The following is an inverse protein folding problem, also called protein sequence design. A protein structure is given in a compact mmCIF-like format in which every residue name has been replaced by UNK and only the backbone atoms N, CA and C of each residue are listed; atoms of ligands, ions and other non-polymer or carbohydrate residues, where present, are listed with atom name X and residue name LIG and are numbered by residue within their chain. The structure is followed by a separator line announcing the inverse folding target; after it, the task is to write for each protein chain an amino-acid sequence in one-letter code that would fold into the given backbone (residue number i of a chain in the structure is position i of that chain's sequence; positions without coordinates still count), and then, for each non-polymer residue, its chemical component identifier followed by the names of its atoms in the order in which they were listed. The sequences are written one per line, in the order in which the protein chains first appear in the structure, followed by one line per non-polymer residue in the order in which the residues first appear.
data_IF_730143147985
#
_entry.id   IF_730143147985
#
_cell.length_a   1.000
_cell.length_b   1.000
_cell.length_c   1.000
_cell.angle_alpha   90.00
_cell.angle_beta   90.00
_cell.angle_gamma   90.00
#
_symmetry.space_group_name_H-M   'P 1'
#
loop_
_entity.id
_entity.type
_entity.pdbx_description
1 polymer ?
#
# COMPACT_ATOMS: atom_id res chain seq x y z
N UNK A 1 8.99 -25.00 -12.91
CA UNK A 1 7.63 -24.28 -12.41
C UNK A 1 7.26 -24.51 -11.35
N UNK A 2 7.39 -24.06 -10.23
CA UNK A 2 6.36 -24.19 -9.13
C UNK A 2 4.83 -22.79 -8.66
N UNK A 3 4.17 -24.15 -9.38
CA UNK A 3 2.40 -23.05 -9.25
C UNK A 3 2.75 -22.10 -10.65
N UNK A 4 2.12 -20.67 -10.52
CA UNK A 4 2.00 -20.34 -11.67
C UNK A 4 3.06 -19.25 -12.12
N UNK A 5 4.56 -19.90 -11.39
CA UNK A 5 6.00 -18.66 -11.17
C UNK A 5 6.56 -19.79 -12.25
N UNK A 6 8.10 -18.63 -12.84
CA UNK A 6 8.88 -19.27 -13.22
C UNK A 6 9.73 -18.91 -12.75
N UNK A 7 10.87 -20.27 -12.49
CA UNK A 7 12.21 -20.01 -11.82
C UNK A 7 13.08 -20.27 -13.03
N UNK A 8 14.28 -18.93 -12.73
CA UNK A 8 15.40 -18.59 -13.44
C UNK A 8 16.71 -18.56 -12.67
N UNK A 9 17.45 -19.43 -13.02
CA UNK A 9 18.40 -19.39 -12.51
C UNK A 9 19.68 -18.23 -12.53
N UNK A 10 20.48 -17.75 -12.10
CA UNK A 10 21.52 -17.09 -12.38
C UNK A 10 22.23 -17.40 -12.09
N UNK A 11 23.55 -17.30 -13.27
CA UNK A 11 25.16 -17.37 -13.17
C UNK A 11 25.71 -16.91 -12.42
N UNK A 12 25.44 -16.17 -12.08
CA UNK A 12 26.09 -15.70 -10.62
C UNK A 12 25.48 -15.38 -9.28
N UNK A 13 26.61 -15.30 -8.43
CA UNK A 13 25.49 -15.25 -6.64
C UNK A 13 24.93 -13.89 -6.49
N UNK A 14 24.17 -13.59 -7.07
CA UNK A 14 23.29 -12.69 -7.17
C UNK A 14 22.22 -12.55 -5.94
N UNK A 15 21.89 -11.97 -4.89
CA UNK A 15 20.99 -12.68 -4.52
C UNK A 15 19.47 -12.29 -5.15
N UNK A 16 18.39 -13.56 -4.42
CA UNK A 16 17.48 -13.71 -4.83
C UNK A 16 16.54 -12.43 -4.97
N UNK A 17 16.10 -12.54 -6.19
CA UNK A 17 14.78 -11.59 -6.47
C UNK A 17 13.29 -11.94 -7.14
N UNK A 18 12.15 -12.03 -7.20
CA UNK A 18 11.52 -11.69 -8.33
C UNK A 18 10.81 -10.52 -8.73
N UNK A 19 10.18 -10.36 -9.85
CA UNK A 19 9.87 -9.80 -10.86
C UNK A 19 8.47 -9.78 -11.48
N UNK A 20 7.22 -9.55 -11.50
CA UNK A 20 5.80 -10.13 -11.99
C UNK A 20 5.57 -11.91 -11.51
N UNK A 21 5.94 -12.84 -12.44
CA UNK A 21 5.72 -13.81 -12.13
C UNK A 21 6.85 -14.99 -12.59
N UNK A 22 8.29 -14.26 -12.35
CA UNK A 22 9.69 -14.82 -13.02
C UNK A 22 10.33 -14.45 -11.24
N UNK A 23 11.00 -15.62 -10.95
CA UNK A 23 11.44 -15.72 -9.80
C UNK A 23 13.25 -16.12 -10.14
N UNK A 24 14.10 -15.07 -10.16
CA UNK A 24 15.29 -15.40 -9.79
C UNK A 24 16.62 -15.59 -8.53
N UNK A 25 16.99 -16.84 -8.95
CA UNK A 25 17.86 -17.03 -7.70
C UNK A 25 19.14 -18.27 -7.97
N UNK A 26 19.96 -17.93 -7.34
CA UNK A 26 21.58 -18.80 -7.64
C UNK A 26 21.33 -20.61 -6.64
N UNK A 27 21.22 -21.27 -7.54
CA UNK A 27 20.61 -22.12 -5.97
C UNK A 27 21.84 -22.73 -5.19
N UNK A 28 23.36 -22.80 -5.51
CA UNK A 28 24.02 -23.33 -4.98
C UNK A 28 24.67 -22.55 -4.08
N UNK A 29 24.31 -21.06 -3.99
CA UNK A 29 24.78 -20.42 -2.62
C UNK A 29 23.63 -20.76 -1.23
N UNK A 30 23.24 -21.86 -1.12
CA UNK A 30 21.59 -21.86 -0.44
C UNK A 30 21.61 -23.14 0.36
N UNK A 31 21.36 -22.87 1.42
CA UNK A 31 20.87 -24.90 2.16
C UNK A 31 19.54 -25.44 1.43
N UNK A 32 18.98 -26.95 1.32
CA UNK A 32 17.93 -26.80 1.05
C UNK A 32 16.75 -26.05 2.29
N UNK A 33 17.18 -25.77 3.14
CA UNK A 33 16.11 -25.48 4.06
C UNK A 33 16.01 -23.69 3.77
N UNK A 34 17.38 -23.11 3.71
CA UNK A 34 17.03 -21.36 3.35
C UNK A 34 16.87 -21.38 1.80
N UNK A 35 17.01 -22.43 0.86
CA UNK A 35 15.99 -22.38 -0.36
C UNK A 35 14.30 -22.29 -0.87
N UNK A 36 13.89 -23.14 0.69
CA UNK A 36 12.69 -23.30 0.81
C UNK A 36 12.14 -22.34 1.24
N UNK A 37 12.78 -21.55 2.39
CA UNK A 37 12.07 -19.94 3.05
C UNK A 37 12.29 -18.60 1.82
N UNK A 38 13.44 -18.96 1.23
CA UNK A 38 13.59 -17.76 -0.15
C UNK A 38 12.89 -18.22 -1.25
N UNK A 39 12.57 -19.44 -1.54
CA UNK A 39 11.20 -19.69 -2.54
C UNK A 39 10.22 -19.24 -2.29
N UNK A 40 9.30 -19.78 -0.81
CA UNK A 40 8.47 -18.98 -0.39
C UNK A 40 8.29 -17.55 -0.13
N UNK A 41 9.26 -16.78 0.22
CA UNK A 41 9.44 -15.38 0.12
C UNK A 41 9.15 -14.78 -0.88
N UNK A 42 9.48 -15.08 -2.30
CA UNK A 42 9.80 -14.59 -3.44
C UNK A 42 8.82 -14.66 -4.15
N UNK A 43 7.91 -16.06 -3.96
CA UNK A 43 6.43 -16.83 -4.72
C UNK A 43 5.36 -15.80 -3.89
N UNK A 44 5.35 -14.86 -2.97
CA UNK A 44 4.81 -14.52 -1.91
C UNK A 44 4.79 -13.09 -3.11
N UNK A 45 5.95 -12.68 -3.34
CA UNK A 45 6.13 -11.38 -4.34
C UNK A 45 5.14 -11.83 -5.72
N UNK A 46 5.22 -12.06 -5.93
CA UNK A 46 5.19 -12.76 -7.18
C UNK A 46 3.61 -13.09 -7.55
N UNK A 47 2.96 -13.76 -6.17
CA UNK A 47 1.74 -14.16 -6.41
C UNK A 47 0.78 -13.51 -6.01
N UNK A 48 1.35 -12.57 -5.05
CA UNK A 48 0.69 -11.33 -4.60
C UNK A 48 0.78 -9.85 -5.81
N UNK A 49 1.38 -9.74 -6.50
CA UNK A 49 1.87 -8.97 -7.59
C UNK A 49 2.15 -7.89 -7.21
N UNK A 50 2.99 -7.88 -6.28
CA UNK A 50 4.11 -6.67 -5.39
C UNK A 50 4.82 -5.81 -6.43
N UNK A 51 4.83 -6.28 -7.53
CA UNK A 51 5.54 -5.56 -8.80
C UNK A 51 4.62 -4.38 -9.20
N UNK A 52 3.61 -4.88 -9.47
CA UNK A 52 2.49 -3.56 -9.54
C UNK A 52 2.28 -2.56 -8.23
N UNK A 53 2.45 -3.10 -7.01
CA UNK A 53 2.04 -2.07 -6.35
C UNK A 53 3.46 -0.91 -6.31
N UNK A 54 4.53 -1.44 -6.56
CA UNK A 54 5.81 -0.56 -6.28
C UNK A 54 5.86 -0.16 -7.85
N UNK A 55 5.12 -0.58 -9.01
CA UNK A 55 4.82 0.44 -10.03
C UNK A 55 3.99 1.69 -10.14
N UNK A 56 2.87 1.07 -9.41
CA UNK A 56 2.03 1.97 -9.42
C UNK A 56 2.18 3.36 -8.30
N UNK A 57 2.45 2.69 -7.28
CA UNK A 57 3.78 4.27 -6.48
C UNK A 57 4.23 5.15 -7.07
N UNK A 58 5.26 4.84 -7.99
CA UNK A 58 5.97 5.45 -8.96
C UNK A 58 5.41 6.09 -9.73
N UNK A 59 4.50 5.64 -10.43
CA UNK A 59 3.56 6.83 -11.27
C UNK A 59 2.84 7.44 -10.91
N UNK A 60 2.36 7.51 -9.77
CA UNK A 60 1.58 8.11 -8.54
C UNK A 60 2.68 9.62 -7.56
N UNK A 61 4.06 9.33 -8.03
CA UNK A 61 4.98 10.19 -7.77
C UNK A 61 4.95 10.95 -8.83
N UNK A 62 5.19 10.51 -10.10
CA UNK A 62 5.41 11.18 -11.29
C UNK A 62 4.29 11.99 -11.30
N UNK A 63 3.64 11.48 -10.86
CA UNK A 63 1.65 12.81 -11.45
C UNK A 63 2.02 13.69 -9.98
N UNK A 64 1.74 13.04 -9.17
CA UNK A 64 1.64 13.97 -7.80
C UNK A 64 3.17 14.36 -7.18
N UNK A 65 4.25 14.50 -7.73
CA UNK A 65 5.83 15.17 -8.23
C UNK A 65 5.85 15.61 -6.50
N UNK A 66 4.67 16.81 -6.83
CA UNK A 66 4.77 18.50 -5.97
C UNK A 66 4.07 17.56 -4.68
N UNK A 67 3.35 16.44 -4.15
CA UNK A 67 2.75 16.18 -2.96
C UNK A 67 3.59 15.46 -2.22
N UNK A 68 4.14 15.67 -0.78
CA UNK A 68 5.01 15.38 -0.36
C UNK A 68 4.31 13.67 0.34
N UNK A 69 3.23 13.52 0.42
CA UNK A 69 2.84 12.33 1.19
C UNK A 69 2.59 11.31 -0.09
N UNK A 70 2.70 11.69 -1.34
CA UNK A 70 3.03 10.78 -2.63
C UNK A 70 4.48 10.24 -2.21
N UNK A 71 5.28 10.98 -1.94
CA UNK A 71 7.10 10.46 -1.85
C UNK A 71 6.64 9.58 -0.18
N UNK A 72 5.88 9.91 0.93
CA UNK A 72 6.19 9.01 2.05
C UNK A 72 5.60 8.05 2.17
N UNK A 73 4.23 7.89 1.19
CA UNK A 73 3.40 6.33 0.62
C UNK A 73 4.55 5.69 -0.29
N UNK A 74 5.26 6.26 -1.11
CA UNK A 74 6.00 5.52 -1.77
C UNK A 74 7.14 4.49 -0.88
N UNK A 75 7.82 5.71 0.10
CA UNK A 75 8.68 5.24 1.06
C UNK A 75 8.49 4.41 1.68
N UNK A 76 7.37 4.05 2.09
CA UNK A 76 6.45 2.89 3.02
C UNK A 76 6.16 1.63 2.32
N UNK A 77 5.52 1.86 1.28
CA UNK A 77 5.10 0.30 0.45
C UNK A 77 6.24 -0.34 0.59
N UNK A 78 7.24 -0.34 0.24
CA UNK A 78 8.74 -1.65 -0.32
C UNK A 78 8.11 -1.65 1.63
N UNK A 79 8.89 -1.41 2.34
CA UNK A 79 9.12 -2.42 3.54
C UNK A 79 7.81 -2.92 3.99
N UNK A 80 6.34 -2.43 4.19
CA UNK A 80 5.67 -2.94 4.03
C UNK A 80 5.71 -4.41 3.31
N UNK A 81 5.72 -4.84 1.97
CA UNK A 81 5.53 -5.93 1.07
C UNK A 81 6.72 -6.66 1.09
N UNK A 82 7.53 -6.10 2.16
CA UNK A 82 8.42 -7.24 2.86
C UNK A 82 8.28 -7.86 3.80
N UNK A 83 7.49 -6.61 4.53
CA UNK A 83 6.53 -7.77 6.43
C UNK A 83 5.80 -8.46 5.62
N UNK A 84 4.76 -8.47 4.73
CA UNK A 84 3.81 -9.26 3.98
C UNK A 84 4.07 -10.52 3.46
N UNK A 85 5.51 -10.63 2.84
CA UNK A 85 6.01 -11.89 2.25
C UNK A 85 7.43 -12.63 3.49
N UNK A 86 7.60 -12.09 3.87
CA UNK A 86 8.51 -12.23 5.74
C UNK A 86 7.32 -13.06 6.50
N UNK A 87 5.68 -12.46 6.91
CA UNK A 87 4.94 -13.09 7.39
C UNK A 87 4.46 -14.48 7.10
N UNK A 88 4.71 -14.47 5.23
CA UNK A 88 3.91 -15.66 4.87
C UNK A 88 4.72 -16.82 4.65
N UNK A 89 6.19 -16.39 5.17
CA UNK A 89 7.05 -17.75 5.03
C UNK A 89 7.07 -17.99 6.67
N UNK A 90 6.63 -17.37 7.59
CA UNK A 90 6.62 -17.88 9.24
C UNK A 90 5.06 -18.55 9.38
N UNK A 91 4.16 -18.54 8.38
CA UNK A 91 3.10 -19.18 8.32
C UNK A 91 2.76 -20.79 8.54
N UNK A 92 3.67 -21.49 7.80
CA UNK A 92 3.61 -22.67 7.82
C UNK A 92 4.56 -23.59 8.97
N UNK A 93 4.89 -22.62 9.98
CA UNK A 93 5.31 -23.28 11.50
C UNK A 93 6.66 -23.21 11.46
N UNK A 94 7.85 -22.40 10.33
CA UNK A 94 9.22 -22.13 10.70
C UNK A 94 9.47 -21.42 11.61
N UNK A 95 10.62 -22.16 12.13
CA UNK A 95 11.14 -21.77 13.29
C UNK A 95 11.92 -19.63 13.06
N UNK A 96 10.58 -19.26 13.65
CA UNK A 96 11.08 -17.25 13.88
C UNK A 96 12.41 -16.72 13.88
N UNK A 97 13.41 -17.85 14.52
CA UNK A 97 14.89 -17.47 15.01
C UNK A 97 15.21 -17.95 13.67
N UNK A 98 15.39 -19.28 13.07
CA UNK A 98 16.15 -19.89 12.13
C UNK A 98 16.18 -18.90 10.96
N UNK A 99 15.11 -18.38 10.65
CA UNK A 99 15.01 -17.90 9.34
C UNK A 99 15.10 -16.29 9.72
N UNK A 100 15.32 -15.68 10.89
CA UNK A 100 16.41 -14.64 10.93
C UNK A 100 17.22 -14.51 11.05
N UNK A 101 18.19 -15.33 10.92
CA UNK A 101 19.89 -15.89 11.03
C UNK A 101 19.86 -15.76 9.57
N UNK A 102 19.15 -16.71 8.76
CA UNK A 102 19.10 -16.59 7.62
C UNK A 102 18.96 -15.27 6.46
N UNK A 103 18.18 -14.42 7.22
CA UNK A 103 18.55 -13.43 6.75
C UNK A 103 19.10 -12.28 7.02
N UNK A 104 19.95 -12.68 8.24
CA UNK A 104 21.00 -11.76 8.89
C UNK A 104 22.09 -12.24 7.77
N UNK A 105 22.39 -13.82 7.03
CA UNK A 105 23.77 -14.17 6.45
C UNK A 105 23.44 -14.38 5.31
N UNK A 106 22.44 -13.55 4.56
CA UNK A 106 21.91 -13.27 3.83
C UNK A 106 22.84 -11.65 3.22
N UNK A 107 22.26 -11.18 4.54
CA UNK A 107 22.30 -9.29 4.52
C UNK A 107 23.94 -9.28 4.44
N UNK A 108 25.14 -10.46 5.11
CA UNK A 108 26.16 -10.09 5.36
C UNK A 108 27.12 -10.87 4.28
N UNK A 109 26.22 -11.77 3.51
CA UNK A 109 27.07 -12.18 2.01
C UNK A 109 26.81 -10.95 1.22
N UNK A 110 25.88 -10.13 0.81
CA UNK A 110 25.72 -9.01 0.28
C UNK A 110 26.38 -7.64 0.59
N UNK A 111 26.62 -7.61 1.88
CA UNK A 111 27.26 -6.38 2.15
C UNK A 111 28.80 -6.96 2.06
N UNK A 112 29.38 -8.18 2.27
CA UNK A 112 30.72 -8.06 1.97
C UNK A 112 31.25 -8.16 0.07
N UNK A 113 29.75 -7.95 -0.25
CA UNK A 113 30.35 -7.82 -1.71
C UNK A 113 29.98 -6.37 -2.06
N UNK A 114 29.78 -5.21 -0.83
CA UNK A 114 29.81 -3.85 -1.41
C UNK A 114 30.02 -3.36 -0.09
N UNK A 115 31.12 -2.63 -0.18
CA UNK A 115 31.61 -2.19 0.72
C UNK A 115 31.12 -0.59 1.20
N UNK A 116 30.10 -0.30 0.65
CA UNK A 116 28.81 0.70 0.74
C UNK A 116 27.84 0.74 0.96
N UNK A 117 27.65 -0.44 1.92
CA UNK A 117 25.41 -1.03 2.64
C UNK A 117 26.02 -0.58 3.75
N UNK A 118 26.20 -0.15 4.19
CA UNK A 118 25.70 0.13 6.01
C UNK A 118 24.55 1.11 5.81
N UNK A 119 24.36 1.38 4.74
CA UNK A 119 22.44 2.01 5.25
C UNK A 119 21.49 0.58 5.14
N UNK A 120 22.05 -0.23 4.56
CA UNK A 120 20.95 -1.22 4.44
C UNK A 120 20.21 -2.18 5.28
N UNK A 121 21.19 -1.83 6.57
CA UNK A 121 21.21 -2.41 7.70
C UNK A 121 19.63 -2.18 8.67
N UNK A 122 19.10 -1.09 8.14
CA UNK A 122 17.74 -0.18 9.18
C UNK A 122 16.72 -1.33 8.47
N UNK A 123 16.87 -1.37 6.96
CA UNK A 123 15.37 -1.90 6.60
C UNK A 123 15.56 -3.45 7.15
N UNK A 124 16.66 -4.14 6.88
CA UNK A 124 16.51 -5.49 8.16
C UNK A 124 16.14 -5.66 9.13
N UNK A 125 16.78 -4.83 9.95
CA UNK A 125 16.19 -4.41 11.98
C UNK A 125 14.85 -4.38 11.92
N UNK A 126 14.26 -3.66 10.66
CA UNK A 126 12.64 -3.01 10.89
C UNK A 126 12.00 -4.33 10.16
N UNK A 127 12.23 -5.21 9.65
CA UNK A 127 11.52 -6.50 8.93
C UNK A 127 11.63 -7.50 10.73
N UNK A 128 12.89 -7.64 11.11
CA UNK A 128 13.11 -8.19 11.92
C UNK A 128 12.04 -7.85 13.21
N UNK A 129 12.34 -6.33 13.98
CA UNK A 129 11.14 -6.32 14.81
C UNK A 129 10.20 -6.11 14.35
N UNK A 130 9.20 -6.56 13.17
CA UNK A 130 7.86 -6.34 12.60
C UNK A 130 7.36 -8.15 12.76
N UNK A 131 8.64 -8.91 12.56
CA UNK A 131 8.27 -10.61 12.83
C UNK A 131 7.79 -10.91 14.08
N UNK A 132 8.66 -9.97 14.76
CA UNK A 132 8.17 -10.59 16.45
C UNK A 132 7.08 -9.47 16.97
N UNK A 133 6.37 -8.77 16.29
CA UNK A 133 5.69 -8.27 16.51
C UNK A 133 4.47 -9.08 17.24
N UNK A 134 3.56 -8.92 17.78
CA UNK A 134 2.17 -9.38 17.79
C UNK A 134 0.94 -8.94 16.40
N UNK A 135 0.51 -9.76 15.62
CA UNK A 135 -0.60 -9.36 14.88
C UNK A 135 -1.36 -8.70 15.84
N UNK A 136 -1.41 -7.52 14.91
CA UNK A 136 -3.17 -6.42 15.29
C UNK A 136 -4.42 -7.48 15.13
N UNK A 137 -5.40 -7.21 16.28
CA UNK A 137 -5.79 -7.50 16.41
C UNK A 137 -7.09 -6.82 15.25
N UNK A 138 -8.18 -7.83 15.04
CA UNK A 138 -9.37 -7.18 13.47
C UNK A 138 -9.89 -6.02 13.65
N UNK A 139 -10.44 -5.78 15.19
CA UNK A 139 -10.72 -4.49 15.58
C UNK A 139 -9.67 -3.04 15.35
N UNK A 140 -8.52 -3.72 15.45
CA UNK A 140 -7.74 -2.78 15.50
C UNK A 140 -7.79 -1.81 13.84
N UNK A 141 -8.53 -2.57 12.84
CA UNK A 141 -8.62 -1.65 11.73
C UNK A 141 -9.76 -1.22 11.58
N UNK A 142 -10.69 -1.85 12.26
CA UNK A 142 -11.72 -0.68 12.16
C UNK A 142 -11.55 0.80 12.29
N UNK A 143 -10.56 1.34 13.15
CA UNK A 143 -10.32 2.55 13.33
C UNK A 143 -9.96 3.28 12.07
N UNK A 144 -9.25 2.84 11.19
CA UNK A 144 -9.39 3.04 9.55
C UNK A 144 -11.28 4.14 8.86
N UNK A 145 -11.66 2.93 9.78
CA UNK A 145 -13.10 3.57 8.84
C UNK A 145 -13.61 4.83 9.54
N UNK A 146 -12.81 5.40 10.48
CA UNK A 146 -13.17 6.26 11.43
C UNK A 146 -12.64 7.88 10.38
N UNK A 147 -11.91 7.50 8.82
CA UNK A 147 -11.47 8.32 8.04
C UNK A 147 -12.52 8.38 6.88
N UNK A 148 -13.72 7.49 6.81
CA UNK A 148 -14.78 7.70 5.93
C UNK A 148 -15.64 8.75 6.16
N UNK A 149 -16.08 9.39 7.45
CA UNK A 149 -16.60 10.41 7.61
C UNK A 149 -16.18 11.57 7.75
N UNK A 150 -14.63 11.28 7.81
CA UNK A 150 -13.49 12.83 7.35
C UNK A 150 -13.78 13.25 5.99
N UNK A 151 -13.44 11.88 5.32
CA UNK A 151 -13.39 12.18 3.96
C UNK A 151 -14.71 12.68 3.12
N UNK A 152 -15.56 11.97 3.81
CA UNK A 152 -17.45 12.78 3.28
C UNK A 152 -17.42 14.02 3.56
N UNK A 153 -17.05 14.59 4.93
CA UNK A 153 -16.92 16.02 5.32
C UNK A 153 -16.33 16.54 4.29
N UNK A 154 -15.20 16.50 4.42
CA UNK A 154 -14.25 17.50 3.58
C UNK A 154 -14.84 17.43 1.55
N UNK A 155 -15.12 16.61 1.21
CA UNK A 155 -16.31 16.24 0.31
C UNK A 155 -17.20 16.96 0.19
N UNK A 156 -18.25 17.29 1.11
CA UNK A 156 -19.44 18.34 1.42
C UNK A 156 -19.01 19.54 1.10
N UNK A 157 -17.89 20.12 2.14
CA UNK A 157 -17.38 21.30 2.31
C UNK A 157 -16.39 21.65 0.83
N UNK A 158 -15.71 20.65 0.11
CA UNK A 158 -15.52 21.03 -1.57
C UNK A 158 -16.81 21.29 -2.02
N UNK A 159 -17.52 20.47 -1.67
CA UNK A 159 -18.38 21.28 -3.20
C UNK A 159 -19.68 22.27 -2.67
N UNK A 160 -19.14 22.74 -1.61
CA UNK A 160 -20.54 23.47 -1.26
C UNK A 160 -21.41 24.82 -2.11
N UNK A 161 -20.29 24.90 -3.01
CA UNK A 161 -20.98 26.21 -3.90
C UNK A 161 -21.93 24.92 -5.29
N UNK A 162 -21.52 23.74 -5.11
CA UNK A 162 -21.92 22.91 -6.01
C UNK A 162 -23.55 22.86 -5.60
N UNK A 163 -23.70 22.09 -4.27
CA UNK A 163 -25.10 22.16 -3.66
C UNK A 163 -25.64 23.36 -3.20
N UNK A 164 -25.22 24.41 -3.00
CA UNK A 164 -26.08 25.64 -2.85
C UNK A 164 -26.68 26.10 -4.12
N UNK A 165 -25.84 25.90 -5.19
CA UNK A 165 -26.74 26.21 -6.71
C UNK A 165 -27.65 25.12 -6.90
N UNK A 166 -27.84 23.72 -6.78
CA UNK A 166 -28.38 22.66 -6.89
C UNK A 166 -29.91 22.55 -6.05
N UNK A 167 -29.16 23.40 -4.42
CA UNK A 167 -30.75 23.57 -3.94
C UNK A 167 -31.48 24.89 -4.06
N UNK A 168 -30.66 26.14 -4.87
CA UNK A 168 -30.94 27.05 -5.08
C UNK A 168 -32.13 26.94 -6.36
N UNK A 169 -31.76 25.86 -7.26
CA UNK A 169 -32.34 25.54 -8.69
C UNK A 169 -33.63 24.91 -7.70
N UNK A 170 -33.82 23.55 -7.63
CA UNK A 170 -34.77 22.85 -6.74
C UNK A 170 -36.08 23.48 -6.37
N UNK A 171 -35.58 24.87 -5.08
CA UNK A 171 -36.27 25.36 -4.89
C UNK A 171 -37.07 26.44 -5.17
N UNK A 172 -36.50 27.13 -6.79
CA UNK A 172 -36.99 27.50 -7.40
C UNK A 172 -38.33 26.95 -8.21
N UNK A 173 -37.74 25.47 -8.71
CA UNK A 173 -38.59 24.28 -9.14
C UNK A 173 -39.75 24.68 -8.13
N UNK A 174 -39.70 24.01 -7.09
CA UNK A 174 -41.04 23.88 -5.80
C UNK A 174 -41.76 24.82 -5.94
N UNK A 175 -40.81 26.24 -5.88
CA UNK A 175 -42.02 27.91 -5.83
C UNK A 175 -42.74 28.10 -7.31
N UNK A 176 -42.13 27.52 -8.50
CA UNK A 176 -42.84 27.73 -9.78
C UNK A 176 -43.94 26.61 -9.91
N UNK A 177 -44.11 25.71 -9.30
CA UNK A 177 -44.63 24.45 -8.94
C UNK A 177 -45.96 24.53 -8.58
N UNK A 178 -45.94 25.79 -6.84
CA UNK A 178 -46.94 25.63 -5.98
C UNK A 178 -47.66 27.09 -6.74
N UNK A 179 -46.85 27.94 -7.02
CA UNK A 179 -47.59 29.39 -7.87
C UNK A 179 -48.09 28.44 -9.40
N UNK A 180 -48.52 27.72 -9.98
CA UNK A 180 -48.82 27.07 -10.94
C UNK A 180 -50.25 26.61 -10.19
N UNK A 181 -49.97 25.70 -8.89
CA UNK A 181 -50.79 25.22 -8.48
C UNK A 181 -51.83 25.96 -7.46
N UNK A 182 -51.85 27.28 -7.18
CA UNK A 182 -52.37 28.11 -6.08
C UNK A 182 -52.77 28.99 -6.59
N UNK A 183 -52.28 30.08 -8.07
CA UNK A 183 -52.90 30.97 -8.56
C UNK A 183 -52.57 32.10 -8.10
N UNK A 184 -51.73 32.10 -6.70
CA UNK A 184 -51.32 33.27 -5.56
C UNK A 184 -49.81 33.39 -5.89
N UNK A 185 -49.79 34.64 -6.54
CA UNK A 185 -47.97 34.68 -6.46
C UNK A 185 -46.98 34.94 -5.07
N UNK A 186 -46.56 34.13 -4.58
CA UNK A 186 -45.98 34.42 -3.52
C UNK A 186 -44.82 35.38 -3.42
N UNK A 187 -44.69 36.49 -2.36
CA UNK A 187 -44.12 37.25 -2.54
C UNK A 187 -42.50 36.87 -2.44
N UNK A 188 -41.39 37.64 -3.19
CA UNK A 188 -40.32 37.64 -3.33
C UNK A 188 -39.42 37.73 -2.30
N UNK A 189 -38.99 36.11 -1.98
CA UNK A 189 -38.02 36.30 -0.87
C UNK A 189 -36.67 37.23 -1.24
N UNK A 190 -36.21 38.47 -0.83
CA UNK A 190 -35.01 38.63 -0.34
C UNK A 190 -34.05 38.05 0.18
N UNK A 191 -32.66 37.67 -0.74
CA UNK A 191 -31.68 36.87 0.03
C UNK A 191 -31.02 37.83 0.97
N UNK A 192 -30.35 37.58 2.10
CA UNK A 192 -30.26 37.94 2.83
C UNK A 192 -28.69 38.77 2.33
N UNK A 193 -28.33 39.97 2.58
CA UNK A 193 -26.88 40.42 2.27
C UNK A 193 -25.80 40.04 2.76
N UNK A 194 -24.93 39.12 2.48
CA UNK A 194 -23.50 38.88 3.82
C UNK A 194 -22.73 40.08 3.49
N UNK A 195 -22.28 40.82 4.21
CA UNK A 195 -21.81 41.62 4.21
C UNK A 195 -20.04 41.29 4.70
#
# INVERSE_FOLDING_TARGET
QIGNTNIHLLPKADGPFSFFHWIFIHPTSHTEDELSEILTHEQTHANQWHSIDVLVSEIVCIFCWFNPFAWLMKREIRPNLEYMAAARVLEPGYASKTYQYHLLGLSHQKAAATIYNSFNVLPLKKRIKMMNKKRTKEIGRTKYLMFLPLAALLMIVSNIEAVARTTKKIAAEVIEAVDAKTGQAVPEVQAPQVA
#
